data_IF_821367467226
#
_entry.id   IF_821367467226
#
_cell.length_a   1.000
_cell.length_b   1.000
_cell.length_c   1.000
_cell.angle_alpha   90.00
_cell.angle_beta   90.00
_cell.angle_gamma   90.00
#
_symmetry.space_group_name_H-M   'P 1'
#
loop_
_entity.id
_entity.type
_entity.pdbx_description
1 polymer ?
#
# COMPACT_ATOMS: atom_id res chain seq x y z
N UNK A 1 -4.58 7.42 -35.00
CA UNK A 1 -4.69 6.08 -33.29
C UNK A 1 -3.70 6.63 -32.72
N UNK A 2 -2.43 7.43 -33.13
CA UNK A 2 -1.39 7.83 -32.07
C UNK A 2 -1.64 8.23 -30.65
N UNK A 3 -2.69 9.36 -31.10
CA UNK A 3 -3.06 10.19 -30.03
C UNK A 3 -4.00 9.67 -29.20
N UNK A 4 -4.70 8.68 -29.64
CA UNK A 4 -5.69 7.63 -28.63
C UNK A 4 -4.87 7.30 -27.92
N UNK A 5 -3.83 6.77 -28.44
CA UNK A 5 -3.20 5.77 -27.62
C UNK A 5 -2.31 6.14 -26.65
N UNK A 6 -1.76 7.31 -26.75
CA UNK A 6 -0.75 8.40 -25.29
C UNK A 6 -1.60 8.96 -24.69
N UNK A 7 -3.07 8.86 -25.32
CA UNK A 7 -4.14 9.98 -24.21
C UNK A 7 -4.07 8.55 -23.22
N UNK A 8 -4.61 7.01 -23.69
CA UNK A 8 -4.49 5.86 -23.29
C UNK A 8 -3.62 5.95 -22.04
N UNK A 9 -2.29 5.80 -22.43
CA UNK A 9 -1.14 5.35 -21.47
C UNK A 9 -1.21 6.60 -20.24
N UNK A 10 -1.24 7.41 -20.28
CA UNK A 10 -1.39 8.19 -19.13
C UNK A 10 -2.35 8.22 -18.69
N UNK A 11 -3.92 7.94 -19.05
CA UNK A 11 -4.93 7.45 -18.48
C UNK A 11 -4.89 6.09 -17.35
N UNK A 12 -4.38 5.26 -17.70
CA UNK A 12 -3.83 4.30 -17.69
C UNK A 12 -2.67 4.39 -16.09
N UNK A 13 -1.64 5.67 -16.09
CA UNK A 13 -0.79 5.40 -15.61
C UNK A 13 -1.16 6.15 -14.54
N UNK A 14 -2.14 7.37 -14.53
CA UNK A 14 -2.83 7.65 -13.24
C UNK A 14 -3.69 7.15 -12.06
N UNK A 15 -4.02 6.21 -13.12
CA UNK A 15 -5.21 4.81 -12.60
C UNK A 15 -4.80 3.95 -11.51
N UNK A 16 -3.50 3.28 -12.03
CA UNK A 16 -2.22 2.42 -11.64
C UNK A 16 -1.47 3.35 -10.51
N UNK A 17 -1.04 4.45 -10.56
CA UNK A 17 -0.01 5.03 -10.10
C UNK A 17 -1.32 5.76 -8.70
N UNK A 18 -2.01 6.01 -8.71
CA UNK A 18 -2.83 6.76 -7.99
C UNK A 18 -3.24 5.34 -7.08
N UNK A 19 -3.78 4.66 -7.35
CA UNK A 19 -4.47 2.57 -7.06
C UNK A 19 -3.12 2.44 -6.20
N UNK A 20 -1.78 2.32 -6.40
CA UNK A 20 -0.56 2.16 -5.43
C UNK A 20 0.03 2.85 -4.63
N UNK A 21 -0.53 4.63 -4.76
CA UNK A 21 0.25 5.46 -3.61
C UNK A 21 -1.23 4.99 -2.11
N UNK A 22 -2.24 4.64 -2.66
CA UNK A 22 -3.23 4.17 -1.92
C UNK A 22 -2.62 3.09 -0.92
N UNK A 23 -2.26 1.84 -1.90
CA UNK A 23 -1.60 0.75 -1.21
C UNK A 23 -0.57 0.98 -0.49
N UNK A 24 0.42 1.53 -0.90
CA UNK A 24 1.71 2.08 -0.01
C UNK A 24 1.40 2.46 1.09
N UNK A 25 0.56 4.14 1.57
CA UNK A 25 0.23 4.31 2.19
C UNK A 25 -0.26 3.57 3.48
N UNK A 26 -1.40 2.75 2.80
CA UNK A 26 -2.14 1.90 4.01
C UNK A 26 -1.26 1.10 4.48
N UNK A 27 -0.19 -0.09 3.50
CA UNK A 27 0.57 -0.61 4.07
C UNK A 27 1.66 -0.25 5.05
N UNK A 28 1.63 1.31 4.41
CA UNK A 28 2.85 1.92 5.99
C UNK A 28 2.44 1.82 7.07
N UNK A 29 1.12 2.65 7.19
CA UNK A 29 0.37 2.59 8.41
C UNK A 29 0.24 1.44 9.11
N UNK A 30 -0.30 0.21 8.14
CA UNK A 30 -0.39 -0.90 8.95
C UNK A 30 1.29 -1.53 9.40
N UNK A 31 2.34 -1.80 8.63
CA UNK A 31 3.54 -2.29 9.07
C UNK A 31 4.33 -1.20 10.47
N UNK A 32 3.88 0.33 10.53
CA UNK A 32 4.25 1.04 11.51
C UNK A 32 3.34 0.39 12.63
N UNK A 33 2.22 0.41 13.17
CA UNK A 33 1.72 -0.09 14.17
C UNK A 33 2.15 -1.82 14.24
N UNK A 34 2.16 -2.28 13.79
CA UNK A 34 2.07 -3.82 14.01
C UNK A 34 4.11 -3.37 14.50
N UNK A 35 4.95 -2.68 13.80
CA UNK A 35 6.39 -2.56 14.27
C UNK A 35 6.21 -1.82 15.99
N UNK A 36 5.60 -1.09 16.33
CA UNK A 36 4.70 -0.20 17.72
C UNK A 36 4.49 -1.36 18.43
N UNK A 37 3.57 -2.26 18.05
CA UNK A 37 2.71 -3.17 18.56
C UNK A 37 3.70 -4.37 19.43
N UNK A 38 4.39 -5.20 18.27
CA UNK A 38 5.86 -5.49 18.45
C UNK A 38 6.48 -5.20 19.57
N UNK A 39 7.14 -4.10 19.30
CA UNK A 39 8.39 -3.64 20.06
C UNK A 39 7.49 -3.42 21.45
N UNK A 40 6.22 -3.10 21.70
CA UNK A 40 5.57 -2.74 23.54
C UNK A 40 5.24 -3.92 23.69
N UNK A 41 4.85 -5.20 22.81
CA UNK A 41 4.57 -6.57 23.67
C UNK A 41 4.82 -7.63 22.72
N UNK A 42 6.14 -8.22 22.53
CA UNK A 42 6.56 -8.90 21.70
C UNK A 42 5.74 -10.28 21.35
N UNK A 43 4.97 -10.71 22.51
CA UNK A 43 4.59 -12.15 22.58
C UNK A 43 3.30 -11.98 21.76
N UNK A 44 2.58 -10.50 21.59
CA UNK A 44 1.44 -10.17 20.71
C UNK A 44 1.63 -10.57 19.21
N UNK A 45 3.08 -10.34 18.32
CA UNK A 45 3.66 -10.49 17.27
C UNK A 45 2.86 -11.73 16.45
N UNK A 46 2.52 -12.72 16.94
CA UNK A 46 1.74 -14.07 16.06
C UNK A 46 0.46 -13.31 15.80
N UNK A 47 -0.14 -12.85 16.66
CA UNK A 47 -1.50 -12.42 16.45
C UNK A 47 -1.41 -11.36 15.74
N UNK A 48 -1.06 -9.79 16.05
CA UNK A 48 -0.53 -8.67 14.98
C UNK A 48 -0.47 -9.18 13.51
N UNK A 49 0.60 -9.95 13.37
CA UNK A 49 1.08 -10.74 12.03
C UNK A 49 -0.39 -11.39 11.37
N UNK A 50 -0.69 -11.90 11.65
CA UNK A 50 -2.68 -12.61 11.32
C UNK A 50 -3.14 -11.30 11.14
N UNK A 51 -3.22 -10.26 11.39
CA UNK A 51 -3.53 -8.85 12.02
C UNK A 51 -3.37 -7.70 10.24
N UNK A 52 -2.22 -8.03 10.31
CA UNK A 52 -1.72 -7.76 9.13
C UNK A 52 -2.52 -7.97 7.52
#
# INVERSE_FOLDING_TARGET
METVVGMTAIAVALLIGMGALGTAIGFGLLGGRFLEGAARQPEMVPMLQVKM
#
